data_IF_613957571074
#
_entry.id   IF_613957571074
#
_cell.length_a   1.000
_cell.length_b   1.000
_cell.length_c   1.000
_cell.angle_alpha   90.00
_cell.angle_beta   90.00
_cell.angle_gamma   90.00
#
_symmetry.space_group_name_H-M   'P 1'
#
loop_
_entity.id
_entity.type
_entity.pdbx_description
1 polymer ?
#
# COMPACT_ATOMS: atom_id res chain seq x y z
N UNK A 1 -9.33 -28.24 -73.64
CA UNK A 1 -8.47 -27.62 -72.36
C UNK A 1 -9.22 -28.60 -71.00
N UNK A 2 -8.13 -29.05 -70.21
CA UNK A 2 -8.16 -29.90 -69.23
C UNK A 2 -9.63 -30.24 -68.49
N UNK A 3 -9.83 -32.13 -69.00
CA UNK A 3 -9.95 -33.01 -68.23
C UNK A 3 -10.45 -32.89 -66.81
N UNK A 4 -10.84 -33.87 -65.75
CA UNK A 4 -11.20 -34.85 -65.99
C UNK A 4 -12.51 -35.36 -64.73
N UNK A 5 -13.00 -37.40 -65.19
CA UNK A 5 -14.36 -37.52 -64.98
C UNK A 5 -14.09 -37.76 -63.10
N UNK A 6 -15.72 -37.74 -62.98
CA UNK A 6 -15.91 -39.10 -62.60
C UNK A 6 -15.75 -39.59 -60.70
N UNK A 7 -16.68 -39.23 -59.82
CA UNK A 7 -17.48 -40.34 -58.65
C UNK A 7 -18.74 -39.66 -58.02
N UNK A 8 -19.35 -39.80 -59.09
CA UNK A 8 -20.62 -39.92 -57.96
C UNK A 8 -20.54 -41.38 -57.56
N UNK A 9 -20.99 -41.48 -56.76
CA UNK A 9 -21.81 -42.67 -55.46
C UNK A 9 -20.50 -43.45 -54.59
N UNK A 10 -21.16 -43.65 -53.78
CA UNK A 10 -20.95 -45.02 -52.66
C UNK A 10 -19.81 -44.87 -51.87
N UNK A 11 -20.53 -44.20 -50.32
CA UNK A 11 -19.70 -45.48 -49.01
C UNK A 11 -20.64 -44.04 -48.00
N UNK A 12 -22.05 -44.88 -47.94
CA UNK A 12 -22.50 -45.84 -46.88
C UNK A 12 -22.01 -46.53 -46.79
N UNK A 13 -20.86 -46.85 -45.99
CA UNK A 13 -19.74 -47.87 -45.27
C UNK A 13 -18.95 -47.62 -44.64
N UNK A 14 -18.89 -47.48 -43.51
CA UNK A 14 -17.82 -47.13 -42.40
C UNK A 14 -18.98 -46.52 -41.05
N UNK A 15 -19.67 -47.78 -40.15
CA UNK A 15 -19.35 -49.19 -40.05
C UNK A 15 -17.61 -49.73 -39.23
N UNK A 16 -17.59 -49.01 -38.32
CA UNK A 16 -18.62 -49.57 -37.02
C UNK A 16 -18.01 -48.73 -35.80
N UNK A 17 -18.86 -48.01 -34.77
CA UNK A 17 -17.70 -47.84 -33.45
C UNK A 17 -18.94 -48.96 -32.32
N UNK A 18 -17.80 -50.04 -31.93
CA UNK A 18 -18.63 -51.34 -30.84
C UNK A 18 -19.05 -50.23 -29.50
N UNK A 19 -20.49 -50.53 -29.35
CA UNK A 19 -21.05 -50.52 -28.02
C UNK A 19 -20.41 -51.87 -27.63
N UNK A 20 -19.71 -51.82 -26.79
CA UNK A 20 -19.36 -53.34 -25.85
C UNK A 20 -18.24 -52.58 -24.83
N UNK A 21 -19.30 -52.35 -23.50
CA UNK A 21 -18.63 -52.25 -22.29
C UNK A 21 -19.76 -51.15 -20.94
N UNK A 22 -20.28 -52.28 -21.15
CA UNK A 22 -21.19 -51.75 -19.85
C UNK A 22 -20.49 -52.53 -18.72
N UNK A 23 -20.57 -53.03 -17.12
CA UNK A 23 -21.19 -51.29 -16.31
C UNK A 23 -20.02 -51.65 -14.81
N UNK A 24 -19.63 -50.58 -14.44
CA UNK A 24 -19.51 -50.60 -12.75
C UNK A 24 -20.12 -49.51 -12.51
N UNK A 25 -20.73 -49.47 -11.34
CA UNK A 25 -21.19 -48.74 -10.04
C UNK A 25 -20.96 -49.57 -8.72
N UNK A 26 -20.10 -49.09 -7.48
CA UNK A 26 -19.91 -47.89 -6.94
C UNK A 26 -18.67 -47.87 -6.75
N UNK A 27 -18.28 -46.13 -6.71
CA UNK A 27 -16.85 -46.00 -5.63
C UNK A 27 -17.32 -44.54 -4.96
N UNK A 28 -18.05 -44.32 -3.56
CA UNK A 28 -18.37 -43.36 -2.33
C UNK A 28 -16.85 -43.22 -2.43
N UNK A 29 -16.00 -42.54 -3.43
CA UNK A 29 -14.34 -42.10 -3.30
C UNK A 29 -14.83 -40.47 -2.51
N UNK A 30 -14.42 -40.67 -1.62
CA UNK A 30 -14.09 -39.40 -0.72
C UNK A 30 -13.71 -37.81 -1.58
N UNK A 31 -15.18 -36.96 -1.00
CA UNK A 31 -14.88 -35.40 -1.16
C UNK A 31 -13.24 -34.58 -0.65
N UNK A 32 -11.91 -35.37 -1.64
CA UNK A 32 -11.01 -34.64 -1.52
C UNK A 32 -11.83 -33.07 -1.07
N UNK A 33 -12.32 -32.48 0.21
CA UNK A 33 -11.62 -31.30 0.59
C UNK A 33 -10.41 -30.96 0.45
N UNK A 34 -10.06 -30.73 -0.89
CA UNK A 34 -8.98 -29.57 -1.25
C UNK A 34 -8.53 -28.32 -0.20
N UNK A 35 -8.02 -28.53 0.49
CA UNK A 35 -8.08 -27.63 1.75
C UNK A 35 -7.09 -26.61 0.87
N UNK A 36 -8.49 -25.60 0.24
CA UNK A 36 -7.74 -24.19 -0.27
C UNK A 36 -6.71 -23.93 0.67
N UNK A 37 -5.39 -23.90 0.10
CA UNK A 37 -4.17 -23.39 0.08
C UNK A 37 -3.92 -22.07 0.51
N UNK A 38 -3.88 -21.87 2.00
CA UNK A 38 -4.87 -20.52 2.62
C UNK A 38 -3.49 -19.40 1.37
N UNK A 39 -4.10 -18.96 0.31
CA UNK A 39 -3.23 -17.82 -0.84
C UNK A 39 -2.46 -17.30 -0.27
N UNK A 40 -1.03 -17.49 -0.88
CA UNK A 40 0.10 -17.79 -0.24
C UNK A 40 0.01 -15.97 0.10
N UNK A 41 0.64 -15.51 1.02
CA UNK A 41 0.81 -14.33 1.36
C UNK A 41 1.35 -13.26 0.21
N UNK A 42 0.63 -12.49 -0.50
CA UNK A 42 1.37 -11.29 -1.53
C UNK A 42 2.58 -11.21 -0.89
N UNK A 43 3.45 -12.13 -1.37
CA UNK A 43 5.33 -11.17 -1.03
C UNK A 43 5.30 -10.00 -1.74
N UNK A 44 5.71 -9.03 -0.69
CA UNK A 44 6.43 -8.02 -0.87
C UNK A 44 7.42 -7.93 -1.37
N UNK A 45 7.71 -7.17 -2.64
CA UNK A 45 9.04 -7.21 -3.63
C UNK A 45 10.22 -6.73 -2.28
N UNK A 46 11.07 -7.60 -2.98
CA UNK A 46 12.52 -7.59 -1.89
C UNK A 46 13.27 -5.35 -1.50
N UNK A 47 12.30 -4.81 -2.54
CA UNK A 47 13.37 -3.55 -2.48
C UNK A 47 12.48 -2.68 -1.44
N UNK A 48 11.05 -2.80 -2.15
CA UNK A 48 10.23 -1.94 -0.62
C UNK A 48 10.15 -2.55 0.65
N UNK A 49 10.54 -3.77 0.63
CA UNK A 49 11.24 -4.38 2.22
C UNK A 49 11.91 -3.72 2.88
N UNK A 50 12.92 -3.50 1.61
CA UNK A 50 14.14 -2.79 2.35
C UNK A 50 14.02 -1.01 2.92
N UNK A 51 13.08 -0.60 1.78
CA UNK A 51 12.44 0.62 1.97
C UNK A 51 11.64 0.75 3.27
N UNK A 52 10.41 0.18 3.75
CA UNK A 52 9.88 0.04 4.62
C UNK A 52 10.80 0.04 6.25
N UNK A 53 11.81 -1.20 5.99
CA UNK A 53 12.70 -1.07 6.83
C UNK A 53 13.63 0.13 7.31
N UNK A 54 13.95 1.05 6.52
CA UNK A 54 14.84 1.78 6.01
C UNK A 54 14.22 3.03 6.85
N UNK A 55 12.70 3.39 6.40
CA UNK A 55 11.70 4.32 6.83
C UNK A 55 11.59 4.11 8.72
N UNK A 56 11.38 2.66 8.43
CA UNK A 56 11.00 2.22 10.29
C UNK A 56 12.55 2.67 11.12
N UNK A 57 13.55 2.52 10.43
CA UNK A 57 15.15 2.66 11.35
C UNK A 57 15.42 4.03 10.83
N UNK A 58 14.97 4.83 10.33
CA UNK A 58 14.75 6.58 10.28
C UNK A 58 13.92 7.07 11.26
N UNK A 59 12.95 6.88 11.35
CA UNK A 59 11.97 7.22 12.03
C UNK A 59 12.42 6.44 13.71
N UNK A 60 12.70 5.45 13.94
CA UNK A 60 13.47 5.03 15.32
C UNK A 60 14.46 5.73 15.81
N UNK A 61 15.45 6.15 14.66
CA UNK A 61 16.63 6.91 15.45
C UNK A 61 16.17 8.49 15.29
N UNK A 62 15.39 9.17 14.62
CA UNK A 62 14.37 10.36 14.91
C UNK A 62 13.57 10.59 15.90
N UNK A 63 12.78 9.33 16.58
CA UNK A 63 12.44 8.98 17.84
C UNK A 63 13.29 9.28 18.82
N UNK A 64 14.06 8.70 18.80
CA UNK A 64 15.08 8.55 19.76
C UNK A 64 16.33 9.86 20.22
N UNK A 65 16.47 10.34 18.69
CA UNK A 65 16.45 12.36 18.89
C UNK A 65 15.83 12.99 19.60
N UNK A 66 14.77 12.73 19.35
CA UNK A 66 13.45 13.66 19.79
C UNK A 66 13.17 13.23 21.54
N UNK A 67 13.32 11.98 22.25
CA UNK A 67 13.28 11.59 23.59
C UNK A 67 13.95 12.30 23.99
N UNK A 68 15.79 12.25 23.59
CA UNK A 68 16.75 12.46 24.05
C UNK A 68 16.55 14.47 24.43
N UNK A 69 16.17 14.77 23.62
CA UNK A 69 15.85 16.55 22.80
C UNK A 69 14.90 16.60 23.82
N UNK A 70 13.91 16.18 23.86
CA UNK A 70 12.51 16.58 24.78
C UNK A 70 12.87 16.33 26.20
N UNK A 71 13.82 15.34 26.96
CA UNK A 71 14.20 15.34 28.10
C UNK A 71 15.28 16.61 28.77
N UNK A 72 16.23 17.24 27.87
CA UNK A 72 17.54 17.64 27.97
C UNK A 72 17.23 19.34 26.97
N UNK A 73 16.12 19.71 26.70
CA UNK A 73 16.25 20.65 26.24
C UNK A 73 15.23 21.80 26.85
N UNK A 74 15.02 23.10 27.35
CA UNK A 74 14.40 23.67 27.93
C UNK A 74 13.61 24.71 26.24
N UNK A 75 12.79 24.50 26.19
CA UNK A 75 11.63 25.04 25.09
C UNK A 75 11.72 26.76 25.15
N UNK A 76 12.09 27.09 26.24
CA UNK A 76 11.76 29.15 26.63
C UNK A 76 13.08 29.40 26.42
N UNK A 77 14.37 28.80 26.86
CA UNK A 77 15.42 29.26 26.85
C UNK A 77 16.43 28.99 26.13
N UNK A 78 16.11 27.90 25.18
CA UNK A 78 16.95 27.07 24.02
C UNK A 78 16.04 26.61 22.59
N UNK A 79 15.65 27.84 22.42
CA UNK A 79 13.97 28.07 21.04
C UNK A 79 14.93 27.30 19.80
N UNK A 80 15.93 27.46 19.90
CA UNK A 80 16.98 26.47 18.40
C UNK A 80 16.96 25.18 18.07
N UNK A 81 17.35 24.87 19.55
CA UNK A 81 17.30 23.40 19.78
C UNK A 81 15.91 22.64 19.85
N UNK A 82 15.25 23.54 20.85
CA UNK A 82 13.94 23.15 20.74
C UNK A 82 13.22 22.85 19.52
N UNK A 83 13.52 23.96 18.30
CA UNK A 83 12.85 23.93 16.81
C UNK A 83 13.42 22.35 16.24
N UNK A 84 14.94 21.96 16.43
CA UNK A 84 15.55 20.79 16.25
C UNK A 84 15.22 19.52 16.26
N UNK A 85 14.45 19.84 17.88
CA UNK A 85 13.68 18.90 18.62
C UNK A 85 12.37 18.50 17.74
N UNK A 86 11.22 19.47 17.42
CA UNK A 86 10.49 19.56 16.84
C UNK A 86 10.49 18.87 14.78
N UNK A 87 11.63 19.28 14.94
CA UNK A 87 12.09 18.90 13.33
C UNK A 87 12.15 17.11 13.39
N UNK A 88 12.67 16.74 14.55
CA UNK A 88 13.01 15.75 14.96
C UNK A 88 12.08 14.36 15.17
N UNK A 89 10.98 15.58 15.60
CA UNK A 89 9.41 14.85 15.88
C UNK A 89 8.33 14.41 14.56
N UNK A 90 8.88 15.55 13.47
CA UNK A 90 8.00 15.59 12.80
C UNK A 90 8.52 14.99 11.75
N UNK A 91 9.91 14.59 11.41
CA UNK A 91 10.53 13.32 10.94
C UNK A 91 10.30 12.01 11.25
N UNK A 92 10.31 11.69 12.52
CA UNK A 92 9.52 10.31 12.90
C UNK A 92 8.15 10.21 12.84
N UNK A 93 7.17 11.09 12.83
CA UNK A 93 5.86 11.29 12.05
C UNK A 93 6.00 10.78 10.53
N UNK A 94 6.67 12.00 10.08
CA UNK A 94 6.44 11.44 8.51
C UNK A 94 7.28 10.14 7.81
N UNK A 95 8.38 9.60 8.67
CA UNK A 95 8.85 8.64 8.31
C UNK A 95 7.96 7.29 8.76
N UNK A 96 7.51 7.10 10.08
CA UNK A 96 6.93 5.88 10.92
C UNK A 96 5.44 5.46 10.11
N UNK A 97 4.61 6.65 9.81
CA UNK A 97 3.38 6.90 9.19
C UNK A 97 3.79 6.46 8.11
N UNK A 98 4.54 7.13 7.28
CA UNK A 98 4.62 6.50 5.61
C UNK A 98 4.77 4.85 5.74
N UNK A 99 5.75 4.59 6.26
CA UNK A 99 6.16 2.79 6.58
C UNK A 99 5.16 1.85 6.71
N UNK A 100 4.47 2.59 7.86
CA UNK A 100 2.91 2.06 8.31
C UNK A 100 2.08 1.81 7.19
N UNK A 101 1.92 2.97 6.77
CA UNK A 101 0.70 3.26 5.13
C UNK A 101 1.41 2.55 4.16
N UNK A 102 2.64 2.03 3.87
CA UNK A 102 3.08 1.34 2.61
C UNK A 102 2.69 0.18 3.46
N UNK A 103 3.19 -0.54 4.49
CA UNK A 103 2.78 -1.68 5.23
C UNK A 103 1.39 -2.25 4.38
N UNK A 104 0.85 -1.52 4.97
CA UNK A 104 -1.15 -1.54 5.40
C UNK A 104 -1.25 -1.88 3.89
N UNK A 105 -0.92 -0.76 3.08
CA UNK A 105 -1.40 -0.98 1.73
C UNK A 105 -0.58 -2.15 0.76
N UNK A 106 0.71 -2.98 0.82
CA UNK A 106 0.50 -4.02 0.81
C UNK A 106 -0.32 -5.21 0.94
N UNK A 107 -0.41 -5.08 1.87
CA UNK A 107 -1.60 -6.24 2.38
C UNK A 107 -2.91 -6.18 2.18
N UNK A 108 -3.46 -5.26 1.59
CA UNK A 108 -4.42 -5.06 0.77
C UNK A 108 -4.77 -5.31 -0.40
N UNK A 109 -3.86 -5.23 -1.53
CA UNK A 109 -4.10 -4.98 -2.85
C UNK A 109 -2.95 -4.98 -3.48
N UNK A 110 -2.43 -6.27 -4.15
CA UNK A 110 -1.47 -6.23 -4.72
C UNK A 110 -1.12 -6.08 -6.22
N UNK A 111 -1.69 -4.82 -6.54
CA UNK A 111 -1.63 -4.73 -8.56
C UNK A 111 -1.98 -3.26 -7.99
N UNK A 112 -1.68 -1.90 -7.75
CA UNK A 112 -2.14 -1.01 -7.79
C UNK A 112 -0.99 -0.09 -6.75
N UNK A 113 0.33 -0.53 -6.49
CA UNK A 113 1.42 0.23 -5.54
C UNK A 113 1.67 1.21 -5.95
N UNK A 114 2.33 1.80 -7.05
CA UNK A 114 2.76 3.04 -7.45
C UNK A 114 2.21 4.18 -7.19
N UNK A 115 0.38 4.37 -7.47
CA UNK A 115 -0.21 5.39 -7.75
C UNK A 115 -0.62 5.34 -5.75
N UNK A 116 -0.84 4.44 -5.26
CA UNK A 116 -1.09 4.48 -3.60
C UNK A 116 0.59 4.50 -3.16
N UNK A 117 1.54 4.56 -3.46
CA UNK A 117 2.55 5.02 -2.41
C UNK A 117 2.90 6.44 -2.65
N UNK A 118 2.34 7.35 -3.60
CA UNK A 118 2.91 8.72 -3.91
C UNK A 118 1.57 8.83 -2.43
N UNK A 119 0.48 8.38 -2.35
CA UNK A 119 -0.47 9.14 -1.08
C UNK A 119 -0.12 8.37 0.13
N UNK A 120 0.70 7.61 0.36
CA UNK A 120 1.04 6.97 1.71
C UNK A 120 2.14 8.26 2.00
N UNK A 121 3.30 8.47 0.79
CA UNK A 121 4.32 9.40 1.23
C UNK A 121 3.73 10.55 1.72
N UNK A 122 2.72 10.98 0.65
CA UNK A 122 1.94 12.66 0.58
C UNK A 122 1.12 12.83 2.50
N UNK A 123 0.53 11.44 2.84
CA UNK A 123 -0.08 11.59 4.01
C UNK A 123 0.80 11.06 5.63
N UNK A 124 2.12 10.73 5.06
CA UNK A 124 3.22 11.20 6.17
C UNK A 124 3.88 12.39 6.07
N UNK A 125 4.00 13.08 4.74
CA UNK A 125 4.50 14.25 4.88
C UNK A 125 3.82 15.45 5.77
N UNK A 126 2.12 15.32 5.26
CA UNK A 126 1.00 16.27 6.20
C UNK A 126 1.10 16.09 7.52
N UNK A 127 0.97 15.08 7.87
CA UNK A 127 0.73 14.42 9.06
C UNK A 127 2.25 15.15 10.19
N UNK A 128 3.65 15.13 9.28
CA UNK A 128 5.01 15.27 9.79
C UNK A 128 4.77 16.67 9.36
N UNK A 129 4.35 17.54 8.42
CA UNK A 129 4.33 19.37 8.63
C UNK A 129 3.26 19.32 9.47
N UNK A 130 2.37 19.13 9.80
CA UNK A 130 1.29 19.66 10.38
C UNK A 130 1.87 19.24 12.00
N UNK A 131 2.22 18.36 12.45
CA UNK A 131 3.09 18.44 14.21
C UNK A 131 4.09 19.49 14.28
N UNK A 132 5.31 19.12 13.20
CA UNK A 132 6.44 19.94 13.51
C UNK A 132 5.73 21.09 13.37
N UNK A 133 5.29 21.79 11.77
CA UNK A 133 4.76 23.05 11.77
C UNK A 133 3.92 23.86 13.02
N UNK A 134 3.15 22.84 13.38
CA UNK A 134 2.63 23.53 15.10
C UNK A 134 3.64 23.47 16.00
N UNK A 135 4.26 22.55 16.66
CA UNK A 135 5.46 22.88 17.28
C UNK A 135 6.07 23.96 17.02
N UNK A 136 6.82 24.18 16.60
CA UNK A 136 8.02 25.21 15.49
C UNK A 136 6.81 26.63 15.96
N UNK A 137 5.78 26.40 15.63
CA UNK A 137 5.28 28.34 15.76
C UNK A 137 4.99 28.53 16.98
N UNK A 138 4.34 27.09 17.84
CA UNK A 138 4.22 27.34 19.46
C UNK A 138 5.50 27.63 20.39
N UNK A 139 6.55 27.58 20.07
CA UNK A 139 7.78 27.37 20.44
C UNK A 139 8.08 29.25 20.12
N UNK A 140 7.68 29.46 18.88
CA UNK A 140 8.05 30.69 18.65
C UNK A 140 7.04 31.51 19.24
N UNK A 141 6.00 31.01 20.07
CA UNK A 141 4.76 31.99 20.62
C UNK A 141 3.95 32.41 19.63
N UNK A 142 3.63 32.08 18.69
CA UNK A 142 3.10 32.17 17.11
C UNK A 142 1.70 31.18 16.94
N UNK A 143 2.00 30.10 17.56
CA UNK A 143 0.60 28.85 17.87
C UNK A 143 0.08 29.29 18.47
N UNK A 144 -1.36 29.34 18.02
CA UNK A 144 -2.65 28.60 19.12
C UNK A 144 -3.92 27.52 18.93
N UNK A 145 -3.90 26.90 19.48
CA UNK A 145 -4.93 25.58 19.27
C UNK A 145 -6.10 25.92 18.06
N UNK A 146 -6.65 27.14 17.93
CA UNK A 146 -7.65 27.53 16.67
C UNK A 146 -6.16 27.50 15.20
N UNK A 147 -5.36 27.65 15.83
CA UNK A 147 -4.40 27.62 14.05
C UNK A 147 -4.49 26.68 13.77
N UNK A 148 -3.82 25.72 14.74
CA UNK A 148 -4.01 24.06 14.23
C UNK A 148 -5.23 23.51 13.97
N UNK A 149 -6.37 23.38 14.51
CA UNK A 149 -7.83 23.46 13.89
C UNK A 149 -7.83 23.54 12.34
N UNK A 150 -7.33 24.88 12.26
CA UNK A 150 -7.69 25.68 10.92
C UNK A 150 -6.69 24.58 9.96
N UNK A 151 -5.17 24.66 10.36
CA UNK A 151 -4.44 23.86 9.53
C UNK A 151 -4.44 22.74 8.88
N UNK A 152 -5.28 21.68 10.10
CA UNK A 152 -6.05 20.45 10.07
C UNK A 152 -7.02 20.18 9.08
N UNK A 153 -7.72 21.29 9.23
CA UNK A 153 -9.31 21.65 8.16
C UNK A 153 -8.39 21.45 6.65
N UNK A 154 -7.38 22.84 6.77
CA UNK A 154 -6.81 22.81 5.06
C UNK A 154 -6.39 21.57 4.40
N UNK A 155 -5.65 20.96 5.51
CA UNK A 155 -4.86 19.76 5.48
C UNK A 155 -5.43 18.40 4.46
N UNK A 156 -6.72 18.50 4.87
CA UNK A 156 -7.82 17.34 5.08
C UNK A 156 -8.68 17.75 3.62
N UNK A 157 -8.86 19.10 3.84
CA UNK A 157 -9.71 19.73 2.35
C UNK A 157 -8.47 19.43 1.17
N UNK A 158 -7.12 19.70 1.10
CA UNK A 158 -5.95 19.61 0.48
C UNK A 158 -6.18 18.16 -0.06
N UNK A 159 -5.82 17.59 1.01
CA UNK A 159 -5.99 15.90 0.72
C UNK A 159 -7.08 15.43 -0.20
N UNK A 160 -8.09 15.75 0.48
CA UNK A 160 -9.64 15.64 -0.50
C UNK A 160 -9.60 16.26 -1.77
N UNK A 161 -9.13 17.18 -1.91
CA UNK A 161 -9.13 17.52 -3.30
C UNK A 161 -7.74 17.52 -4.63
N UNK A 162 -7.03 16.91 -4.03
CA UNK A 162 -5.90 16.21 -4.61
C UNK A 162 -6.24 14.70 -4.73
N UNK A 163 -6.13 14.21 -4.33
CA UNK A 163 -7.20 12.77 -4.33
C UNK A 163 -8.22 12.88 -5.61
N UNK A 164 -8.99 13.74 -5.41
CA UNK A 164 -10.30 13.36 -6.53
C UNK A 164 -9.40 13.58 -8.01
N UNK A 165 -8.20 14.82 -7.75
CA UNK A 165 -7.36 15.02 -9.71
C UNK A 165 -6.82 13.69 -9.85
N UNK A 166 -6.89 12.77 -8.61
CA UNK A 166 -5.79 11.78 -9.29
C UNK A 166 -7.01 10.31 -9.66
N UNK A 167 -8.09 10.41 -9.38
CA UNK A 167 -9.18 9.78 -9.75
C UNK A 167 -8.98 10.01 -10.95
N UNK A 168 -9.36 11.50 -11.09
CA UNK A 168 -10.14 11.81 -12.71
C UNK A 168 -8.32 11.79 -13.76
N UNK A 169 -7.58 11.42 -13.32
CA UNK A 169 -6.52 11.16 -14.35
C UNK A 169 -5.95 9.86 -15.38
N UNK A 170 -6.72 9.12 -14.26
CA UNK A 170 -6.51 7.51 -14.43
C UNK A 170 -7.45 7.02 -15.99
#
# INVERSE_FOLDING_TARGET
MTLRDGERRSAAEQLELPLDQQPTTPFAGKVLRTAAAAPTPPRIPAGDQRLIRLLGLGALIAALVTIGGALTVDPVDEQTRALAVAGALALTVTLGLTALLLLRSFQGHPGAWRVRRRRCVRRGLFAGALIGGYLALRIIGLGGPTGLLIATVLVVVAEAAISRSEIDSV
#
